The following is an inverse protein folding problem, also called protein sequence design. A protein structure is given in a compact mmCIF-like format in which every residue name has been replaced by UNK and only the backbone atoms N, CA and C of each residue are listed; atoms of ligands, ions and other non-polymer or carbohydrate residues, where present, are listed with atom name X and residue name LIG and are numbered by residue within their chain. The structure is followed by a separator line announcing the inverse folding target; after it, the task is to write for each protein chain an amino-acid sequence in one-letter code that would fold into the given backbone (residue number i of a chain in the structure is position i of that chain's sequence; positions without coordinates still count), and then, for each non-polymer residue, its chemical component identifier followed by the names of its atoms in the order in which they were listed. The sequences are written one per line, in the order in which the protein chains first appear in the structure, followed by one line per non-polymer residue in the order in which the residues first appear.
data_IF_808447784205
#
_entry.id   IF_808447784205
#
_cell.length_a   1.000
_cell.length_b   1.000
_cell.length_c   1.000
_cell.angle_alpha   90.00
_cell.angle_beta   90.00
_cell.angle_gamma   90.00
#
_symmetry.space_group_name_H-M   'P 1'
#
loop_
_entity.id
_entity.type
_entity.pdbx_description
1 polymer ?
#
# COMPACT_ATOMS: atom_id res chain seq x y z
N UNK A 1 -18.38 9.09 19.20
CA UNK A 1 -19.08 7.70 19.05
C UNK A 1 -18.43 6.99 17.76
N UNK A 2 -18.50 7.54 16.29
CA UNK A 2 -18.61 6.64 15.00
C UNK A 2 -17.17 6.41 15.36
N UNK A 3 -16.18 7.18 15.46
CA UNK A 3 -14.86 6.85 15.17
C UNK A 3 -14.41 5.75 16.27
N UNK A 4 -14.65 6.08 17.42
CA UNK A 4 -14.59 4.85 18.40
C UNK A 4 -14.77 3.85 17.98
N UNK A 5 -16.26 3.81 17.60
CA UNK A 5 -16.75 2.18 17.23
C UNK A 5 -16.01 1.46 15.62
N UNK A 6 -15.40 2.63 14.93
CA UNK A 6 -14.99 2.12 14.00
C UNK A 6 -13.46 1.63 14.05
N UNK A 7 -12.89 2.36 14.94
CA UNK A 7 -11.60 1.61 15.71
C UNK A 7 -12.02 0.29 16.04
N UNK A 8 -12.73 0.05 17.42
CA UNK A 8 -12.81 -1.06 17.82
C UNK A 8 -13.68 -2.42 16.63
N UNK A 9 -13.91 -1.46 15.85
CA UNK A 9 -14.33 -2.71 14.82
C UNK A 9 -13.49 -3.15 13.86
N UNK A 10 -12.55 -1.87 13.41
CA UNK A 10 -11.01 -2.63 12.71
C UNK A 10 -9.89 -2.83 13.67
N UNK A 11 -9.76 -2.40 14.61
CA UNK A 11 -8.73 -2.45 15.25
C UNK A 11 -8.07 -4.52 15.12
N UNK A 12 -8.61 -5.52 15.26
CA UNK A 12 -8.28 -6.65 15.05
C UNK A 12 -7.42 -6.68 13.58
N UNK A 13 -7.94 -5.76 12.50
CA UNK A 13 -7.70 -6.06 11.29
C UNK A 13 -6.54 -4.99 10.73
N UNK A 14 -6.36 -3.63 11.73
CA UNK A 14 -5.34 -2.98 11.67
C UNK A 14 -4.00 -3.36 12.51
N UNK A 15 -4.33 -4.10 13.52
CA UNK A 15 -3.36 -4.71 14.28
C UNK A 15 -2.82 -6.08 13.37
N UNK A 16 -3.45 -6.62 12.78
CA UNK A 16 -2.96 -7.91 12.14
C UNK A 16 -2.39 -7.23 10.46
N UNK A 17 -2.90 -6.25 10.45
CA UNK A 17 -2.22 -5.77 8.46
C UNK A 17 -0.75 -5.14 9.15
N UNK A 18 -0.49 -4.44 10.47
CA UNK A 18 0.54 -4.30 10.80
C UNK A 18 1.73 -5.08 11.26
N UNK A 19 1.00 -6.46 11.67
CA UNK A 19 2.14 -7.29 12.29
C UNK A 19 2.42 -8.32 10.92
N UNK A 20 1.35 -8.19 9.62
CA UNK A 20 2.09 -8.67 8.81
C UNK A 20 2.93 -7.84 7.84
N UNK A 21 2.96 -6.71 8.23
CA UNK A 21 3.66 -5.82 7.69
C UNK A 21 5.39 -5.86 7.92
N UNK A 22 5.20 -5.46 9.35
CA UNK A 22 6.44 -5.56 10.38
C UNK A 22 7.28 -6.99 10.19
N UNK A 23 6.29 -7.84 10.31
CA UNK A 23 6.83 -9.34 10.11
C UNK A 23 7.60 -9.16 8.46
N UNK A 24 7.16 -9.42 7.56
CA UNK A 24 7.49 -9.64 6.43
C UNK A 24 8.70 -8.46 5.74
N UNK A 25 9.10 -7.19 6.30
CA UNK A 25 9.69 -6.06 6.70
C UNK A 25 10.90 -7.20 6.56
N UNK A 26 10.51 -6.89 8.27
CA UNK A 26 12.17 -7.65 8.93
C UNK A 26 12.54 -8.79 8.44
N UNK A 27 11.86 -9.81 8.23
CA UNK A 27 12.27 -10.59 7.67
C UNK A 27 12.73 -10.75 5.94
N UNK A 28 12.62 -9.89 5.39
CA UNK A 28 12.59 -9.40 4.50
C UNK A 28 14.30 -8.75 4.38
N UNK A 29 14.10 -7.69 5.51
CA UNK A 29 16.07 -7.07 5.93
C UNK A 29 16.85 -8.21 6.06
N UNK A 30 16.24 -9.42 7.07
CA UNK A 30 17.28 -10.44 7.39
C UNK A 30 17.73 -11.24 6.28
N UNK A 31 17.13 -11.35 5.24
CA UNK A 31 17.34 -11.76 3.65
C UNK A 31 18.43 -11.49 3.35
N UNK A 32 18.67 -9.94 3.23
CA UNK A 32 19.24 -9.13 2.49
C UNK A 32 21.24 -9.61 2.10
N UNK A 33 21.71 -9.71 3.42
CA UNK A 33 22.86 -10.05 2.98
C UNK A 33 23.65 -11.72 2.22
N UNK A 34 22.22 -12.36 2.19
CA UNK A 34 22.44 -13.80 1.75
C UNK A 34 21.80 -13.16 -0.16
N UNK A 35 20.48 -12.34 -0.23
CA UNK A 35 20.31 -12.07 -1.74
C UNK A 35 21.55 -11.06 -2.09
N UNK A 36 22.48 -9.86 -1.21
CA UNK A 36 23.38 -9.26 -1.51
C UNK A 36 24.63 -10.26 -2.24
N UNK A 37 24.84 -11.25 -1.68
CA UNK A 37 25.90 -12.48 -1.72
C UNK A 37 25.60 -13.19 -3.06
N UNK A 38 24.80 -13.45 -3.05
CA UNK A 38 24.09 -14.08 -4.50
C UNK A 38 23.89 -13.22 -5.68
N UNK A 39 24.01 -11.92 -5.19
CA UNK A 39 23.73 -11.02 -6.57
C UNK A 39 24.97 -10.93 -7.26
N UNK A 40 26.01 -10.91 -6.47
CA UNK A 40 27.40 -10.63 -6.49
C UNK A 40 28.03 -11.57 -7.37
N UNK A 41 27.24 -12.98 -6.24
CA UNK A 41 28.16 -14.41 -7.70
C UNK A 41 27.41 -14.38 -8.88
N UNK A 42 26.21 -14.18 -8.73
CA UNK A 42 25.11 -14.83 -10.02
C UNK A 42 25.27 -12.93 -10.99
N UNK A 43 26.08 -12.28 -11.85
CA UNK A 43 26.28 -11.42 -12.47
C UNK A 43 24.63 -12.19 -13.24
N UNK A 44 24.37 -12.79 -13.49
CA UNK A 44 23.43 -13.75 -14.93
C UNK A 44 21.92 -13.94 -14.06
N UNK A 45 21.85 -13.65 -12.70
CA UNK A 45 20.12 -14.04 -12.30
C UNK A 45 19.04 -13.19 -12.86
N UNK A 46 19.48 -12.26 -13.74
CA UNK A 46 18.49 -10.97 -13.67
C UNK A 46 18.03 -12.50 -15.36
N UNK A 47 19.27 -12.95 -15.97
CA UNK A 47 18.80 -13.53 -17.21
C UNK A 47 18.06 -14.77 -17.28
N UNK A 48 18.18 -15.50 -15.92
CA UNK A 48 16.94 -16.35 -15.66
C UNK A 48 15.75 -16.44 -15.34
N UNK A 49 15.30 -15.41 -15.27
CA UNK A 49 14.08 -14.89 -15.20
C UNK A 49 12.91 -14.47 -16.00
N UNK A 50 12.04 -15.44 -16.77
CA UNK A 50 11.30 -15.59 -17.51
C UNK A 50 10.62 -14.21 -17.85
N UNK A 51 10.19 -13.54 -16.73
CA UNK A 51 9.49 -12.52 -16.78
C UNK A 51 10.17 -11.04 -16.53
N UNK A 52 10.18 -10.43 -17.85
CA UNK A 52 10.72 -9.05 -17.77
C UNK A 52 10.94 -8.20 -16.64
N UNK A 53 9.60 -8.08 -16.38
CA UNK A 53 9.50 -6.84 -14.97
C UNK A 53 10.23 -7.41 -14.29
N UNK A 54 10.01 -9.00 -13.83
CA UNK A 54 10.96 -9.26 -12.07
C UNK A 54 12.46 -8.96 -12.80
N UNK A 55 12.79 -9.28 -14.33
CA UNK A 55 14.28 -9.05 -14.20
C UNK A 55 14.50 -7.44 -14.06
N UNK A 56 13.92 -6.62 -14.47
CA UNK A 56 14.30 -4.91 -14.64
C UNK A 56 14.40 -4.91 -12.84
N UNK A 57 13.04 -5.11 -11.88
CA UNK A 57 13.47 -5.17 -10.60
C UNK A 57 14.83 -5.71 -10.05
N UNK A 58 15.16 -6.71 -10.32
CA UNK A 58 16.43 -7.49 -9.92
C UNK A 58 17.81 -6.54 -10.44
N UNK A 59 17.88 -6.15 -11.80
CA UNK A 59 18.94 -5.35 -12.33
C UNK A 59 18.69 -4.15 -11.51
N UNK A 60 17.59 -3.22 -11.12
CA UNK A 60 17.17 -1.78 -10.62
C UNK A 60 18.31 -2.44 -8.80
N UNK A 61 17.72 -3.42 -8.14
CA UNK A 61 18.69 -3.71 -6.66
C UNK A 61 19.92 -3.91 -7.38
N UNK A 62 20.62 -4.49 -8.22
CA UNK A 62 22.36 -4.58 -8.40
C UNK A 62 22.70 -3.08 -8.56
N UNK A 63 22.08 -2.40 -9.15
CA UNK A 63 22.77 -1.35 -9.43
C UNK A 63 22.42 -0.13 -7.86
N UNK A 64 21.28 -0.15 -7.86
CA UNK A 64 20.58 0.66 -6.91
C UNK A 64 20.91 0.41 -4.95
N UNK A 65 21.39 -0.64 -5.14
CA UNK A 65 21.72 -1.89 -3.48
C UNK A 65 20.41 -1.90 -3.00
N UNK A 66 20.49 -1.56 -1.78
CA UNK A 66 19.81 -2.05 -0.30
C UNK A 66 18.17 -1.02 -0.65
N UNK A 67 18.80 0.20 -1.20
CA UNK A 67 17.77 1.07 -0.96
C UNK A 67 16.42 0.43 -1.78
N UNK A 68 16.80 0.32 -2.92
CA UNK A 68 15.98 -0.38 -4.04
C UNK A 68 15.37 -1.57 -3.79
N UNK A 69 16.45 -2.41 -2.93
CA UNK A 69 15.95 -3.80 -2.52
C UNK A 69 14.44 -3.90 -1.39
N UNK A 70 15.38 -2.19 -0.42
CA UNK A 70 13.80 -1.92 0.36
C UNK A 70 12.47 -1.22 0.02
N UNK A 71 12.75 -0.66 -1.09
CA UNK A 71 11.55 0.03 -1.53
C UNK A 71 10.69 -1.07 -2.09
N UNK A 72 11.25 -1.84 -2.72
CA UNK A 72 10.26 -3.35 -3.11
C UNK A 72 9.55 -3.75 -2.12
N UNK A 73 10.44 -4.40 -1.35
CA UNK A 73 10.11 -5.07 0.28
C UNK A 73 8.70 -3.95 0.89
N UNK A 74 9.07 -2.49 1.21
CA UNK A 74 8.16 -2.03 1.72
C UNK A 74 7.58 -1.46 1.81
N UNK A 75 7.54 -0.56 -0.16
CA UNK A 75 6.83 0.16 -0.98
C UNK A 75 6.02 -0.44 -1.37
N UNK A 76 6.63 -1.22 -2.31
CA UNK A 76 5.77 -2.10 -3.54
C UNK A 76 5.15 -3.50 -3.22
N UNK A 77 5.50 -4.13 -2.49
CA UNK A 77 4.77 -5.32 -2.05
C UNK A 77 4.36 -4.95 -0.16
N UNK A 78 4.40 -4.36 0.81
CA UNK A 78 4.07 -3.67 1.66
C UNK A 78 2.71 -3.39 1.93
N UNK A 79 3.00 -1.70 1.08
CA UNK A 79 1.68 -1.23 0.39
C UNK A 79 1.16 -1.02 -0.23
N UNK A 80 2.09 -1.98 -1.48
CA UNK A 80 1.19 -2.09 -3.14
C UNK A 80 0.28 -3.01 -2.84
N UNK A 81 1.02 -4.57 -2.12
CA UNK A 81 0.08 -5.64 -2.03
C UNK A 81 -0.53 -6.04 -1.08
N UNK A 82 -0.08 -5.57 0.38
CA UNK A 82 -0.89 -6.04 1.04
C UNK A 82 -1.75 -4.93 1.94
N UNK A 83 -1.36 -3.37 1.01
CA UNK A 83 -1.98 -2.43 2.02
C UNK A 83 -3.12 -2.16 0.76
N UNK A 84 -2.76 -2.17 -0.43
CA UNK A 84 -4.11 -2.64 -1.52
C UNK A 84 -5.24 -3.42 -1.04
N UNK A 85 -4.99 -4.95 -0.09
CA UNK A 85 -5.68 -6.02 0.14
C UNK A 85 -6.30 -5.21 1.21
N UNK A 86 -5.75 -4.80 2.26
CA UNK A 86 -6.19 -3.89 3.51
C UNK A 86 -7.19 -2.77 2.91
N UNK A 87 -6.58 -2.15 1.91
CA UNK A 87 -8.08 -1.32 1.46
C UNK A 87 -8.99 -1.61 1.29
N UNK A 88 -8.91 -2.90 0.15
CA UNK A 88 -10.24 -3.73 -0.54
C UNK A 88 -10.98 -3.80 1.16
N UNK A 89 -10.64 -4.82 1.48
CA UNK A 89 -11.55 -5.14 3.16
C UNK A 89 -12.09 -4.43 3.80
N UNK A 90 -10.96 -3.10 4.25
CA UNK A 90 -11.47 -2.04 5.31
C UNK A 90 -12.80 -1.18 4.33
N UNK A 91 -12.22 -1.31 2.86
CA UNK A 91 -13.67 0.15 1.87
C UNK A 91 -14.57 -1.03 1.86
N UNK A 92 -14.72 -1.79 1.62
CA UNK A 92 -15.73 -2.67 1.00
C UNK A 92 -17.05 -2.81 1.76
N UNK A 93 -16.68 -2.61 3.23
CA UNK A 93 -17.83 -2.48 4.59
C UNK A 93 -18.37 -1.42 4.95
N UNK A 94 -17.27 -0.53 4.82
CA UNK A 94 -17.14 0.91 5.38
C UNK A 94 -18.91 1.45 5.25
N UNK A 95 -19.39 1.83 4.42
CA UNK A 95 -20.97 2.27 4.04
C UNK A 95 -22.02 -0.01 4.11
N UNK A 96 -21.46 0.04 3.14
CA UNK A 96 -23.08 -1.05 2.70
C UNK A 96 -22.83 -2.00 3.50
N UNK A 97 -21.89 -2.09 4.52
CA UNK A 97 -22.21 -3.31 5.84
C UNK A 97 -23.63 -2.73 6.64
N UNK A 98 -23.59 -1.37 6.47
CA UNK A 98 -25.04 -0.87 7.58
C UNK A 98 -26.04 -0.82 6.61
N UNK A 99 -26.51 -0.94 5.21
CA UNK A 99 -27.62 -1.72 4.55
C UNK A 99 -27.85 -3.09 4.42
N UNK A 100 -26.66 -3.87 4.50
CA UNK A 100 -26.90 -5.54 4.82
C UNK A 100 -27.49 -5.68 6.17
N UNK A 101 -26.46 -5.08 7.02
CA UNK A 101 -27.13 -5.30 8.09
C UNK A 101 -28.71 -4.74 8.86
N UNK A 102 -29.64 -3.85 8.15
CA UNK A 102 -30.45 -2.96 7.78
C UNK A 102 -30.26 -2.01 9.34
N UNK A 103 -28.97 -2.24 9.63
CA UNK A 103 -28.89 -0.57 10.64
C UNK A 103 -28.62 1.09 9.49
N UNK A 104 -28.74 0.62 8.71
CA UNK A 104 -28.63 2.33 8.02
C UNK A 104 -29.63 3.21 8.56
N UNK A 105 -30.45 2.88 8.71
CA UNK A 105 -32.23 3.83 9.15
C UNK A 105 -31.90 4.57 10.60
N UNK A 106 -31.32 3.25 11.51
CA UNK A 106 -31.10 3.71 12.46
C UNK A 106 -29.60 4.98 12.81
N UNK A 107 -28.89 4.71 12.00
CA UNK A 107 -27.78 5.62 11.88
C UNK A 107 -28.41 6.93 10.70
N UNK A 108 -29.24 6.76 10.16
CA UNK A 108 -29.93 8.41 9.29
C UNK A 108 -30.66 9.08 10.41
N UNK A 109 -31.54 8.44 11.31
CA UNK A 109 -32.51 9.16 12.20
C UNK A 109 -31.75 9.62 13.44
N UNK A 110 -30.84 9.70 13.58
CA UNK A 110 -30.02 10.82 14.28
C UNK A 110 -29.79 11.52 13.27
N UNK A 111 -29.88 13.44 14.73
CA UNK A 111 -29.40 14.14 13.52
C UNK A 111 -28.05 14.83 13.39
N UNK A 112 -27.68 13.58 12.80
CA UNK A 112 -25.89 13.89 12.20
C UNK A 112 -26.48 13.74 10.33
N UNK A 113 -25.69 14.56 9.59
CA UNK A 113 -25.44 15.09 8.23
C UNK A 113 -24.75 13.81 7.45
N UNK A 114 -25.10 13.18 6.81
CA UNK A 114 -24.61 12.33 6.11
C UNK A 114 -23.05 12.21 5.75
N UNK A 115 -22.95 13.68 4.73
CA UNK A 115 -21.64 13.57 4.74
C UNK A 115 -20.54 13.56 5.78
N UNK A 116 -20.82 13.76 7.03
CA UNK A 116 -19.97 13.81 8.03
C UNK A 116 -19.94 12.30 8.54
N UNK A 117 -21.27 11.68 8.26
CA UNK A 117 -20.74 10.55 8.68
C UNK A 117 -19.43 9.45 7.67
N UNK A 118 -19.87 9.97 5.96
CA UNK A 118 -19.55 9.40 5.71
C UNK A 118 -17.43 9.84 5.74
N UNK A 119 -17.42 11.17 5.77
CA UNK A 119 -15.82 11.71 6.02
C UNK A 119 -15.51 11.14 7.47
N UNK A 120 -16.12 10.43 7.92
CA UNK A 120 -15.22 10.60 9.74
C UNK A 120 -14.83 8.71 9.61
N UNK A 121 -15.65 8.30 8.91
CA UNK A 121 -15.56 6.73 8.22
C UNK A 121 -14.49 6.42 7.57
N UNK A 122 -14.77 7.97 6.39
CA UNK A 122 -13.15 7.24 5.67
C UNK A 122 -12.20 8.24 6.02
N UNK A 123 -11.93 9.26 6.79
CA UNK A 123 -10.78 9.42 7.49
C UNK A 123 -10.21 8.68 8.82
N UNK A 124 -11.41 7.52 9.32
CA UNK A 124 -10.67 6.76 10.08
C UNK A 124 -9.78 5.44 9.86
N UNK A 125 -10.74 5.25 8.48
CA UNK A 125 -10.25 4.17 7.51
C UNK A 125 -8.97 4.69 7.02
N UNK A 126 -8.38 5.63 6.80
CA UNK A 126 -7.36 5.98 5.74
C UNK A 126 -6.13 6.18 6.84
N UNK A 127 -6.41 6.56 7.87
CA UNK A 127 -5.51 6.62 9.36
C UNK A 127 -4.97 5.32 9.53
N UNK A 128 -6.23 4.28 9.53
CA UNK A 128 -5.93 2.81 9.86
C UNK A 128 -5.47 2.29 8.95
N UNK A 129 -4.92 2.44 7.22
CA UNK A 129 -4.36 2.05 6.44
C UNK A 129 -3.02 2.99 6.15
N UNK A 130 -2.52 3.85 6.84
CA UNK A 130 -1.87 4.82 6.53
C UNK A 130 -0.76 4.74 7.95
N UNK A 131 -1.03 4.78 9.05
CA UNK A 131 -0.55 4.55 10.27
C UNK A 131 0.41 2.79 10.39
N UNK A 132 -0.02 2.02 10.10
CA UNK A 132 0.85 0.58 10.16
C UNK A 132 1.88 0.57 8.99
N UNK A 133 1.70 1.49 7.90
CA UNK A 133 2.86 1.55 6.68
C UNK A 133 3.82 2.34 7.02
N UNK A 134 3.50 3.51 7.85
CA UNK A 134 4.39 4.65 8.22
C UNK A 134 5.40 3.88 9.52
N UNK A 135 4.74 3.49 10.58
CA UNK A 135 5.16 3.05 11.27
C UNK A 135 6.10 1.64 11.26
N UNK A 136 5.46 1.01 9.89
CA UNK A 136 6.38 -0.56 9.82
C UNK A 136 7.83 0.00 9.07
N UNK A 137 7.38 1.61 8.20
CA UNK A 137 8.62 1.91 7.66
C UNK A 137 9.87 2.34 8.91
N UNK A 138 9.22 2.75 9.99
CA UNK A 138 10.20 2.90 10.86
C UNK A 138 10.95 2.24 11.52
N UNK A 139 10.37 0.78 11.63
CA UNK A 139 10.34 -0.07 12.13
C UNK A 139 11.92 -0.50 11.07
N UNK A 140 11.59 -0.86 9.96
CA UNK A 140 12.30 -1.41 9.10
C UNK A 140 13.44 -0.42 9.02
N UNK A 141 13.63 0.62 8.74
CA UNK A 141 14.57 1.87 8.54
C UNK A 141 15.65 1.72 10.13
N UNK A 142 15.10 1.81 11.38
CA UNK A 142 15.63 1.26 12.59
C UNK A 142 16.47 -0.39 12.74
N UNK A 143 15.89 -1.55 11.53
CA UNK A 143 16.62 -2.43 11.76
C UNK A 143 17.54 -2.68 10.54
N UNK A 144 17.81 -1.99 9.42
CA UNK A 144 18.45 -2.02 8.85
C UNK A 144 20.17 -1.78 9.27
N UNK A 145 20.12 -1.16 10.20
CA UNK A 145 21.89 -1.20 10.81
C UNK A 145 22.22 -2.75 11.31
N UNK A 146 20.63 -3.41 11.34
CA UNK A 146 21.18 -5.21 11.63
C UNK A 146 22.15 -5.89 10.64
N UNK A 147 21.98 -5.27 9.28
CA UNK A 147 22.46 -5.90 8.49
C UNK A 147 23.75 -5.03 7.90
N UNK A 148 24.08 -4.25 8.19
CA UNK A 148 25.30 -3.12 7.71
C UNK A 148 24.92 -1.87 7.22
N UNK A 149 23.24 -2.07 7.08
CA UNK A 149 23.19 -1.46 5.90
C UNK A 149 22.37 0.15 6.70
N UNK A 150 22.78 1.35 6.24
CA UNK A 150 21.79 2.38 6.56
C UNK A 150 20.57 3.55 5.75
N UNK A 151 19.54 3.33 5.63
CA UNK A 151 18.60 4.35 5.34
C UNK A 151 18.20 5.46 5.53
N UNK A 152 18.27 6.82 5.18
CA UNK A 152 17.60 8.38 5.47
C UNK A 152 16.08 7.77 6.18
N UNK A 153 16.06 8.13 7.71
CA UNK A 153 14.95 8.23 7.84
C UNK A 153 13.83 9.23 7.23
N UNK A 154 14.37 9.96 6.58
CA UNK A 154 13.58 11.23 5.71
C UNK A 154 13.27 10.58 4.19
N UNK A 155 14.37 9.67 3.45
CA UNK A 155 13.53 9.39 2.52
C UNK A 155 12.42 8.09 2.56
N UNK A 156 12.66 7.21 3.73
CA UNK A 156 11.63 6.43 4.20
C UNK A 156 10.29 6.77 4.38
N UNK A 157 10.51 8.36 5.34
CA UNK A 157 9.57 8.27 5.73
C UNK A 157 8.71 9.09 4.33
N UNK A 158 9.20 9.81 3.31
CA UNK A 158 8.71 10.47 1.83
C UNK A 158 7.94 9.17 1.44
N UNK A 159 9.05 7.63 0.98
CA UNK A 159 8.26 6.61 0.60
C UNK A 159 6.98 6.43 1.45
N UNK A 160 6.97 6.55 2.21
CA UNK A 160 5.54 5.75 3.16
C UNK A 160 4.57 6.59 3.33
N UNK A 161 5.07 8.07 3.51
CA UNK A 161 4.15 9.09 2.82
C UNK A 161 3.68 8.86 1.19
N UNK A 162 4.16 8.81 0.43
CA UNK A 162 3.48 9.13 -0.69
C UNK A 162 3.04 7.22 -1.52
N UNK A 163 3.51 6.28 -0.07
CA UNK A 163 2.46 4.76 -0.87
C UNK A 163 1.42 4.84 0.13
N UNK A 164 1.19 5.84 1.16
CA UNK A 164 0.13 5.54 1.89
C UNK A 164 -1.16 6.34 1.21
N UNK A 165 -0.87 7.57 0.62
CA UNK A 165 -1.51 8.28 -0.74
C UNK A 165 -2.15 7.25 -1.66
N UNK A 166 -1.33 6.43 -2.39
CA UNK A 166 -1.40 5.09 -3.33
C UNK A 166 -2.76 4.34 -2.59
N UNK A 167 -2.64 3.64 -0.87
CA UNK A 167 -3.45 2.72 -0.25
C UNK A 167 -4.68 3.76 -0.43
N UNK A 168 -4.25 4.69 0.12
CA UNK A 168 -5.61 6.11 0.81
C UNK A 168 -6.39 5.90 -0.96
N UNK A 169 -5.78 6.41 -1.74
CA UNK A 169 -6.49 6.17 -3.46
C UNK A 169 -7.70 4.92 -4.03
N UNK A 170 -6.66 3.72 -3.67
CA UNK A 170 -7.78 2.83 -3.48
C UNK A 170 -8.65 2.39 -2.90
N UNK A 171 -8.53 2.98 -1.57
CA UNK A 171 -9.54 2.90 -0.19
C UNK A 171 -10.32 3.50 -0.67
N UNK A 172 -10.24 4.52 -1.15
CA UNK A 172 -11.31 5.62 -1.30
C UNK A 172 -12.30 5.17 -3.22
N UNK A 173 -11.57 4.48 -3.16
CA UNK A 173 -12.35 4.15 -4.62
C UNK A 173 -13.09 3.16 -4.30
N UNK A 174 -12.63 1.83 -3.14
CA UNK A 174 -13.63 0.70 -2.84
C UNK A 174 -14.36 1.64 -1.87
N UNK A 175 -14.49 2.37 -0.94
CA UNK A 175 -15.67 3.49 -0.36
C UNK A 175 -16.50 3.85 -1.45
N UNK A 176 -15.98 4.62 -2.66
CA UNK A 176 -16.88 4.93 -3.07
C UNK A 176 -17.89 3.84 -3.90
N UNK A 177 -17.20 2.62 -3.83
CA UNK A 177 -18.17 1.24 -4.87
C UNK A 177 -19.07 0.90 -3.62
N UNK A 178 -18.46 0.48 -2.45
CA UNK A 178 -19.47 0.48 -1.53
C UNK A 178 -20.85 1.25 -0.70
N UNK A 179 -20.48 2.41 -1.04
CA UNK A 179 -21.47 3.65 -1.16
C UNK A 179 -22.65 3.01 -2.08
N UNK A 180 -22.37 2.59 -3.66
CA UNK A 180 -23.25 2.25 -4.50
C UNK A 180 -23.51 0.76 -4.23
N UNK A 181 -23.26 -0.35 -3.60
CA UNK A 181 -23.71 -1.33 -3.10
C UNK A 181 -24.42 -1.83 -2.29
N UNK A 182 -25.34 -2.66 -2.14
CA UNK A 182 -25.98 -3.58 -1.24
C UNK A 182 -25.14 -4.55 -0.10
N UNK A 183 -24.47 -4.97 -0.99
CA UNK A 183 -23.30 -6.19 -0.14
C UNK A 183 -22.41 -5.47 0.07
N UNK A 184 -21.43 -5.65 1.33
CA UNK A 184 -20.96 -5.32 2.17
C UNK A 184 -19.18 -5.65 1.36
N UNK A 185 -19.46 -7.49 0.85
CA UNK A 185 -18.29 -7.71 -0.06
C UNK A 185 -18.49 -7.44 -1.63
N UNK A 186 -19.15 -7.31 -2.13
CA UNK A 186 -18.84 -6.70 -3.53
C UNK A 186 -18.13 -5.73 -4.25
N UNK A 187 -17.96 -4.88 -3.35
CA UNK A 187 -16.93 -3.21 -3.64
C UNK A 187 -15.68 -4.04 -2.94
N UNK A 188 -15.28 -4.89 -2.50
CA UNK A 188 -14.11 -5.18 -1.88
C UNK A 188 -13.67 -6.20 -3.34
N UNK A 189 -13.91 -7.31 -3.67
CA UNK A 189 -14.02 -8.19 -4.56
C UNK A 189 -13.48 -7.45 -5.72
N UNK A 190 -14.34 -6.84 -6.46
CA UNK A 190 -14.21 -5.91 -7.92
C UNK A 190 -13.00 -5.18 -7.74
N UNK A 191 -12.75 -3.99 -6.80
CA UNK A 191 -11.38 -3.26 -6.29
C UNK A 191 -10.44 -4.58 -6.25
N UNK A 192 -9.97 -5.72 -5.62
CA UNK A 192 -9.15 -6.90 -5.41
C UNK A 192 -8.70 -6.84 -6.65
N UNK A 193 -9.84 -7.85 -7.90
CA UNK A 193 -10.08 -8.26 -9.05
C UNK A 193 -9.46 -7.03 -9.79
N UNK A 194 -9.92 -6.13 -10.17
CA UNK A 194 -9.27 -4.87 -10.77
C UNK A 194 -7.69 -4.84 -10.34
N UNK A 195 -7.18 -4.40 -9.06
CA UNK A 195 -5.61 -4.88 -8.51
C UNK A 195 -5.12 -5.23 -9.34
N UNK A 196 -5.66 -6.93 -9.02
CA UNK A 196 -4.63 -7.66 -9.72
C UNK A 196 -4.62 -7.88 -11.29
N UNK A 197 -5.62 -7.84 -11.84
CA UNK A 197 -5.56 -7.11 -13.12
C UNK A 197 -4.17 -6.25 -13.82
N UNK A 198 -4.55 -5.16 -12.82
CA UNK A 198 -3.31 -3.72 -12.69
C UNK A 198 -1.82 -4.94 -12.64
N UNK A 199 -2.03 -5.37 -11.96
CA UNK A 199 -0.51 -6.03 -10.95
C UNK A 199 -0.41 -6.90 -12.28
N UNK A 200 -1.50 -7.66 -13.16
CA UNK A 200 -0.86 -8.73 -14.14
C UNK A 200 -0.28 -7.51 -15.61
N UNK A 201 -0.79 -6.47 -15.43
CA UNK A 201 -0.56 -5.15 -16.51
C UNK A 201 0.95 -4.79 -15.91
N UNK A 202 1.28 -5.00 -14.91
CA UNK A 202 2.40 -3.92 -14.20
C UNK A 202 3.83 -5.06 -15.02
N UNK A 203 3.55 -6.51 -14.99
CA UNK A 203 4.45 -7.44 -15.18
C UNK A 203 4.97 -7.24 -16.57
N UNK A 204 3.64 -6.98 -17.37
CA UNK A 204 4.04 -6.71 -18.83
C UNK A 204 4.80 -5.52 -19.27
N UNK A 205 6.10 -5.94 -19.46
CA UNK A 205 6.68 -4.56 -20.54
C UNK A 205 6.01 -3.35 -21.68
N UNK A 206 5.09 -3.88 -22.07
CA UNK A 206 4.22 -3.11 -23.09
C UNK A 206 3.38 -1.96 -22.13
N UNK A 207 3.05 -2.78 -21.41
CA UNK A 207 1.59 -2.57 -20.60
C UNK A 207 1.66 -1.67 -19.01
N UNK A 208 3.00 -1.42 -18.32
CA UNK A 208 3.20 -1.21 -17.28
C UNK A 208 3.09 0.06 -17.18
N UNK A 209 2.98 1.06 -18.15
CA UNK A 209 2.60 2.62 -17.64
C UNK A 209 1.24 2.49 -17.54
N UNK A 210 0.64 1.60 -17.89
CA UNK A 210 -1.19 1.76 -18.16
C UNK A 210 -1.37 1.28 -16.35
N UNK A 211 -0.47 0.71 -15.26
CA UNK A 211 -0.98 0.06 -14.29
C UNK A 211 -0.78 0.95 -13.57
N UNK A 212 -1.58 1.13 -12.23
CA UNK A 212 -1.65 2.04 -10.77
C UNK A 212 -0.87 1.79 -10.45
N UNK A 213 0.10 0.36 -10.10
CA UNK A 213 1.33 -0.30 -9.72
C UNK A 213 2.48 0.97 -10.12
N UNK A 214 2.50 1.65 -11.56
CA UNK A 214 3.60 2.34 -12.07
C UNK A 214 3.56 3.74 -10.90
N UNK A 215 2.72 4.22 -10.17
CA UNK A 215 2.87 5.27 -9.40
C UNK A 215 3.36 4.96 -7.93
N UNK A 216 4.05 3.89 -7.53
CA UNK A 216 4.38 3.36 -6.53
C UNK A 216 5.67 2.56 -6.50
N UNK A 217 6.32 2.30 -8.27
CA UNK A 217 7.66 1.57 -8.64
C UNK A 217 8.50 2.08 -8.21
N UNK A 218 9.82 1.50 -8.41
CA UNK A 218 11.27 1.94 -8.19
C UNK A 218 11.42 3.21 -9.10
N UNK A 219 10.93 3.18 -9.98
CA UNK A 219 11.38 4.61 -11.09
C UNK A 219 11.01 5.60 -10.15
N UNK A 220 9.64 5.94 -9.29
CA UNK A 220 9.04 6.95 -8.15
C UNK A 220 10.19 6.74 -7.22
N UNK A 221 10.25 5.53 -6.54
CA UNK A 221 10.60 5.27 -5.22
C UNK A 221 12.58 5.71 -5.18
N UNK A 222 13.39 5.06 -6.04
CA UNK A 222 14.55 5.39 -6.06
C UNK A 222 15.13 6.93 -6.07
N UNK A 223 14.52 7.81 -6.57
CA UNK A 223 14.95 9.12 -6.60
C UNK A 223 14.75 9.47 -5.02
N UNK A 224 13.98 9.07 -4.21
CA UNK A 224 13.89 9.82 -3.02
C UNK A 224 14.88 9.37 -2.35
N UNK A 225 16.04 8.56 -2.41
CA UNK A 225 17.18 8.59 -1.87
C UNK A 225 17.97 9.59 -2.29
N UNK A 226 17.84 9.96 -3.26
CA UNK A 226 18.17 11.38 -3.75
C UNK A 226 17.88 12.88 -3.03
N UNK A 227 17.18 12.58 -2.25
CA UNK A 227 15.90 13.73 -1.68
C UNK A 227 14.75 14.24 -2.83
N UNK A 228 14.62 13.62 -4.20
CA UNK A 228 14.06 14.09 -5.15
C UNK A 228 12.57 13.51 -5.12
N UNK A 229 11.76 13.92 -4.73
CA UNK A 229 10.31 14.03 -4.22
C UNK A 229 9.56 13.66 -5.31
N UNK A 230 8.98 12.65 -5.76
CA UNK A 230 7.65 11.99 -7.02
C UNK A 230 6.49 14.00 -7.07
N UNK A 231 6.92 14.34 -7.17
CA UNK A 231 5.53 15.46 -7.30
C UNK A 231 4.61 15.06 -7.63
N UNK A 232 4.63 14.86 -9.52
CA UNK A 232 4.07 14.51 -10.24
C UNK A 232 2.52 12.92 -9.97
N UNK A 233 3.28 12.27 -9.73
CA UNK A 233 2.87 10.94 -9.39
C UNK A 233 1.90 11.17 -7.65
N UNK A 234 2.76 12.19 -6.61
CA UNK A 234 1.82 12.21 -6.09
C UNK A 234 0.38 13.38 -5.69
N UNK A 235 0.73 14.32 -6.55
CA UNK A 235 -0.56 15.26 -7.12
C UNK A 235 -1.05 14.45 -7.83
N UNK A 236 -1.26 13.08 -8.92
CA UNK A 236 -2.17 12.29 -9.14
C UNK A 236 -3.00 11.37 -8.41
N UNK A 237 -2.45 10.94 -7.13
CA UNK A 237 -2.72 10.25 -6.50
C UNK A 237 -3.83 11.13 -5.63
N UNK A 238 -3.55 12.66 -5.28
CA UNK A 238 -4.41 13.48 -4.48
C UNK A 238 -5.47 14.11 -5.18
N UNK A 239 -5.68 13.85 -6.57
CA UNK A 239 -6.60 13.93 -7.76
C UNK A 239 -7.46 12.50 -7.69
N UNK A 240 -6.77 11.43 -7.61
CA UNK A 240 -7.42 10.31 -7.49
C UNK A 240 -8.68 10.31 -6.08
N UNK A 241 -7.52 10.80 -5.46
CA UNK A 241 -8.70 10.88 -3.65
C UNK A 241 -9.66 11.92 -4.20
N UNK A 242 -9.74 13.06 -4.91
CA UNK A 242 -10.56 13.50 -5.02
C UNK A 242 -11.47 13.86 -5.82
N UNK A 243 -11.59 12.35 -6.39
CA UNK A 243 -12.41 12.22 -7.93
C UNK A 243 -13.61 11.41 -7.20
#
# INVERSE_FOLDING_TARGET
MIARQMLRENLLLVVGYFALLAMTTSLGIWFWPDLRTAIGEWTDVAAFLPIEGLREVVLRIQEEGYWAYFSVQQFFRGGGVFGVAAAGLLGSGIIAREADNRTAEFLLSRPISRRRIVLVRWGCGALALATPLVLCTGVGAMCSPLVGEKISLLAAAQGAAHTALFVVAVFTTTVWLSARSSHAMRAGIIVLGVLLLQFALYLIKVLWHYSAYNLIDLDVMTPLAQGLYPWKETVALILWIGA
#
